data_IF_154492030147
#
_entry.id   IF_154492030147
#
_cell.length_a   1.000
_cell.length_b   1.000
_cell.length_c   1.000
_cell.angle_alpha   90.00
_cell.angle_beta   90.00
_cell.angle_gamma   90.00
#
_symmetry.space_group_name_H-M   'P 1'
#
loop_
_entity.id
_entity.type
_entity.pdbx_description
1 polymer ?
#
# COMPACT_ATOMS: atom_id res chain seq x y z
N UNK A 1 12.51 2.60 -2.42
CA UNK A 1 12.20 3.73 -0.92
C UNK A 1 10.96 4.42 -0.79
N UNK A 2 11.16 6.10 -1.91
CA UNK A 2 10.28 7.03 -1.35
C UNK A 2 9.21 7.09 -1.71
N UNK A 3 9.10 6.46 -3.10
CA UNK A 3 7.74 6.62 -3.65
C UNK A 3 6.85 5.35 -2.66
N UNK A 4 6.84 4.09 -2.24
CA UNK A 4 5.63 3.16 -1.48
C UNK A 4 5.96 3.74 -0.31
N UNK A 5 6.72 4.86 0.58
CA UNK A 5 6.49 5.44 1.75
C UNK A 5 4.88 6.13 1.78
N UNK A 6 5.09 6.74 0.08
CA UNK A 6 3.67 7.78 -0.08
C UNK A 6 2.54 7.05 -0.06
N UNK A 7 2.49 5.82 -0.90
CA UNK A 7 1.38 4.98 -1.14
C UNK A 7 1.10 4.56 0.46
N UNK A 8 1.87 3.96 1.86
CA UNK A 8 1.70 3.84 2.72
C UNK A 8 0.91 4.66 3.61
N UNK A 9 1.33 6.20 3.36
CA UNK A 9 0.42 7.20 4.09
C UNK A 9 -0.33 7.56 3.73
N UNK A 10 -1.21 6.92 2.15
CA UNK A 10 -2.09 7.34 1.44
C UNK A 10 -3.18 5.74 2.23
N UNK A 11 -2.41 4.68 2.26
CA UNK A 11 -3.53 3.45 2.76
C UNK A 11 -3.76 3.86 4.32
N UNK A 12 -2.42 4.23 5.16
CA UNK A 12 -2.67 4.79 6.67
C UNK A 12 -3.99 5.24 6.56
N UNK A 13 -4.05 6.76 6.00
CA UNK A 13 -4.84 7.50 6.09
C UNK A 13 -6.55 7.03 5.99
N UNK A 14 -6.75 6.19 4.60
CA UNK A 14 -7.68 5.36 4.40
C UNK A 14 -8.38 4.86 5.26
N UNK A 15 -7.32 3.87 5.60
CA UNK A 15 -8.03 2.72 6.63
C UNK A 15 -8.23 3.79 8.49
N UNK A 16 -7.58 4.79 8.69
CA UNK A 16 -7.61 5.69 9.87
C UNK A 16 -9.59 6.48 9.32
N UNK A 17 -10.03 6.55 8.26
CA UNK A 17 -10.92 7.19 7.65
C UNK A 17 -12.04 6.50 7.57
N UNK A 18 -11.11 4.78 7.59
CA UNK A 18 -12.90 3.51 7.53
C UNK A 18 -12.83 3.39 6.28
N UNK A 19 -11.96 3.94 4.78
CA UNK A 19 -12.35 3.43 4.32
C UNK A 19 -11.22 2.44 3.47
N UNK A 20 -11.67 1.43 3.71
CA UNK A 20 -10.65 0.14 3.83
C UNK A 20 -10.33 -0.26 1.91
N UNK A 21 -11.17 0.46 1.16
CA UNK A 21 -11.47 -0.41 -0.03
C UNK A 21 -10.81 0.86 -0.85
N UNK A 22 -10.14 2.04 0.00
CA UNK A 22 -9.36 2.71 -0.79
C UNK A 22 -7.82 2.51 -0.73
N UNK A 23 -7.67 1.96 0.75
CA UNK A 23 -6.54 1.64 1.23
C UNK A 23 -5.97 0.60 0.64
N UNK A 24 -6.58 -0.36 0.00
CA UNK A 24 -6.80 -1.75 -0.77
C UNK A 24 -5.96 -0.94 -2.10
N UNK A 25 -6.90 -0.33 -2.49
CA UNK A 25 -6.50 0.38 -4.09
C UNK A 25 -5.47 1.27 -4.21
N UNK A 26 -4.77 2.06 -3.14
CA UNK A 26 -3.67 2.49 -3.02
C UNK A 26 -2.41 0.94 -3.03
N UNK A 27 -2.60 0.32 -2.05
CA UNK A 27 -1.60 -0.52 -2.39
C UNK A 27 -1.57 -1.10 -3.61
N UNK A 28 -2.59 -1.39 -4.00
CA UNK A 28 -2.41 -1.94 -5.57
C UNK A 28 -1.67 -1.23 -6.55
N UNK A 29 -2.07 0.13 -6.26
CA UNK A 29 -0.83 1.34 -6.85
C UNK A 29 -0.15 0.83 -6.54
N UNK A 30 0.36 0.98 -5.97
CA UNK A 30 1.90 0.80 -5.33
C UNK A 30 2.85 -0.13 -6.07
N UNK A 31 1.92 -1.74 -5.90
CA UNK A 31 2.40 -2.76 -6.65
C UNK A 31 2.84 -2.70 -8.29
N UNK A 32 1.56 -2.17 -9.24
CA UNK A 32 1.92 -1.42 -10.08
C UNK A 32 2.94 -0.87 -10.73
N UNK A 33 3.25 0.25 -9.92
CA UNK A 33 4.24 1.32 -9.60
C UNK A 33 5.44 0.21 -9.86
N UNK A 34 6.02 -0.18 -8.42
CA UNK A 34 7.03 -1.08 -8.60
C UNK A 34 7.10 -2.50 -9.41
N UNK A 35 6.12 -2.86 -10.43
CA UNK A 35 5.92 -3.64 -11.09
C UNK A 35 6.22 -3.40 -12.53
N UNK A 36 6.27 -2.04 -12.88
CA UNK A 36 6.60 -0.99 -13.88
C UNK A 36 8.40 -0.99 -13.83
N UNK A 37 8.80 -0.66 -12.86
CA UNK A 37 10.10 -0.16 -12.21
C UNK A 37 11.53 -1.36 -11.91
N UNK A 38 10.84 -2.50 -13.26
CA UNK A 38 12.10 -3.86 -12.91
C UNK A 38 11.40 -5.08 -11.94
N UNK A 39 10.17 -5.21 -11.88
CA UNK A 39 9.32 -6.08 -11.36
C UNK A 39 10.07 -6.28 -9.75
N UNK A 40 9.69 -5.17 -9.08
CA UNK A 40 10.11 -5.34 -7.62
C UNK A 40 8.91 -5.33 -6.53
N UNK A 41 8.84 -6.56 -5.67
CA UNK A 41 8.09 -6.40 -4.59
C UNK A 41 7.93 -5.48 -3.77
N UNK A 42 6.46 -5.01 -3.34
CA UNK A 42 6.72 -4.00 -2.06
C UNK A 42 7.27 -4.69 -0.93
N UNK A 43 8.10 -3.78 -0.26
CA UNK A 43 8.54 -3.60 0.94
C UNK A 43 8.01 -4.73 1.86
N UNK A 44 8.66 -5.37 2.69
CA UNK A 44 8.01 -5.70 3.64
C UNK A 44 6.99 -4.87 4.52
N UNK A 45 6.93 -3.93 5.44
CA UNK A 45 6.10 -2.91 6.03
C UNK A 45 4.97 -2.75 4.97
N UNK A 46 5.05 -2.25 3.49
CA UNK A 46 4.23 -2.32 2.57
C UNK A 46 2.74 -3.53 3.15
N UNK A 47 3.57 -4.63 3.03
CA UNK A 47 2.65 -5.75 2.64
C UNK A 47 2.15 -5.84 4.19
N UNK A 48 2.89 -5.63 5.42
CA UNK A 48 2.31 -6.02 6.86
C UNK A 48 1.12 -4.84 7.02
N UNK A 49 1.29 -3.60 6.16
CA UNK A 49 0.08 -2.83 6.17
C UNK A 49 -0.82 -3.20 5.96
N UNK A 50 -0.74 -3.48 4.42
CA UNK A 50 -1.77 -4.02 3.96
C UNK A 50 -2.78 -5.17 4.55
N UNK A 51 -1.79 -6.44 5.10
CA UNK A 51 -2.15 -7.20 5.54
C UNK A 51 -3.12 -7.03 6.98
N UNK A 52 -2.60 -5.86 7.46
CA UNK A 52 -3.82 -5.59 9.27
C UNK A 52 -4.17 -4.62 8.82
N UNK A 53 -4.50 -4.06 7.17
CA UNK A 53 -5.71 -3.15 6.99
C UNK A 53 -6.87 -4.36 6.59
N UNK A 54 -6.35 -5.60 5.92
CA UNK A 54 -7.03 -6.49 5.39
C UNK A 54 -7.57 -7.46 6.75
N UNK A 55 -7.19 -8.15 7.69
CA UNK A 55 -7.57 -8.37 8.57
C UNK A 55 -8.57 -7.39 9.86
N UNK A 56 -9.10 -6.58 9.30
CA UNK A 56 -9.82 -5.77 10.41
C UNK A 56 -11.04 -6.01 9.85
#
# INVERSE_FOLDING_TARGET
>A
PYREAVYRRLMECAALAGDRAAAVRYYQQCVRMLEEDVGVEPMPETRTLYEQIIAR
#
